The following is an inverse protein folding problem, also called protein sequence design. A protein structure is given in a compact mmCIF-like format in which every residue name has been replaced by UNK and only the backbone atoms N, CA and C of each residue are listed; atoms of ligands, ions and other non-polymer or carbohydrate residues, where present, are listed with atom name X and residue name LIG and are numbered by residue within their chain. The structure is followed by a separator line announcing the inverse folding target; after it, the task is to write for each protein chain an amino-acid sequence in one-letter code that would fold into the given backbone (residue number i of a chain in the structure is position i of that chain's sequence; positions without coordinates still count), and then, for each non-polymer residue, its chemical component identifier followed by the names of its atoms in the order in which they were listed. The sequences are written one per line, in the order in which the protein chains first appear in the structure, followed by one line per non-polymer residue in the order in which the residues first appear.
data_IF_752862702414
#
_entry.id   IF_752862702414
#
_cell.length_a   1.000
_cell.length_b   1.000
_cell.length_c   1.000
_cell.angle_alpha   90.00
_cell.angle_beta   90.00
_cell.angle_gamma   90.00
#
_symmetry.space_group_name_H-M   'P 1'
#
loop_
_entity.id
_entity.type
_entity.pdbx_description
1 polymer ?
#
# COMPACT_ATOMS: atom_id res chain seq x y z
N UNK A 1 -14.44 -33.09 1.70
CA UNK A 1 -13.91 -32.70 2.69
C UNK A 1 -14.62 -31.12 3.23
N UNK A 2 -15.83 -30.90 3.74
CA UNK A 2 -16.42 -29.90 4.11
C UNK A 2 -14.92 -28.62 4.69
N UNK A 3 -14.47 -29.00 5.30
CA UNK A 3 -12.78 -28.27 6.07
C UNK A 3 -12.31 -27.86 4.78
N UNK A 4 -11.99 -28.30 3.74
CA UNK A 4 -10.91 -28.49 2.55
C UNK A 4 -11.91 -27.53 2.00
N UNK A 5 -13.14 -27.78 1.70
CA UNK A 5 -13.68 -26.88 0.49
C UNK A 5 -14.28 -25.18 1.72
N UNK A 6 -14.17 -25.18 2.79
CA UNK A 6 -14.23 -23.78 3.59
C UNK A 6 -12.84 -23.23 3.75
N UNK A 7 -11.74 -23.96 3.95
CA UNK A 7 -10.41 -23.53 4.10
C UNK A 7 -9.80 -22.84 2.31
N UNK A 8 -10.55 -23.39 1.67
CA UNK A 8 -10.45 -23.07 0.42
C UNK A 8 -11.05 -21.76 -0.16
N UNK A 9 -12.49 -21.34 0.54
CA UNK A 9 -13.61 -20.53 0.01
C UNK A 9 -13.22 -19.66 1.59
N UNK A 10 -12.54 -19.93 2.88
CA UNK A 10 -11.96 -18.84 3.15
C UNK A 10 -10.33 -18.44 3.01
N UNK A 11 -9.61 -19.01 2.17
CA UNK A 11 -7.97 -18.88 1.43
C UNK A 11 -8.56 -17.74 0.60
N UNK A 12 -9.55 -18.56 -0.64
CA UNK A 12 -9.89 -17.38 -1.90
C UNK A 12 -10.73 -16.23 -1.25
N UNK A 13 -11.44 -15.98 -0.17
CA UNK A 13 -11.89 -14.88 0.78
C UNK A 13 -10.68 -14.01 1.44
N UNK A 14 -9.67 -14.54 2.09
CA UNK A 14 -8.86 -14.14 2.91
C UNK A 14 -7.93 -13.82 2.26
N UNK A 15 -7.00 -14.33 0.86
CA UNK A 15 -5.24 -14.35 0.56
C UNK A 15 -5.00 -13.06 -0.03
N UNK A 16 -5.68 -12.48 -0.33
CA UNK A 16 -5.92 -11.17 -1.24
C UNK A 16 -6.52 -10.10 -0.75
N UNK A 17 -7.05 -9.06 0.12
CA UNK A 17 -7.67 -8.45 0.07
C UNK A 17 -7.79 -6.95 -0.62
N UNK A 18 -7.58 -7.51 -2.03
CA UNK A 18 -6.89 -6.24 -3.48
C UNK A 18 -7.71 -4.91 -2.68
N UNK A 19 -8.66 -5.25 -2.85
CA UNK A 19 -9.88 -4.32 -2.33
C UNK A 19 -9.40 -2.99 -1.31
N UNK A 20 -9.51 -3.68 -0.44
CA UNK A 20 -8.68 -2.74 0.58
C UNK A 20 -7.95 -2.11 0.36
N UNK A 21 -6.33 -2.88 -0.08
CA UNK A 21 -5.07 -2.48 -0.31
C UNK A 21 -5.21 -1.01 -1.49
N UNK A 22 -5.81 -1.62 -2.50
CA UNK A 22 -5.50 -1.01 -3.83
C UNK A 22 -6.88 -0.25 -4.00
N UNK A 23 -6.71 0.86 -3.99
CA UNK A 23 -7.60 2.25 -4.12
C UNK A 23 -7.80 2.57 -5.50
N UNK A 24 -9.04 3.56 -5.61
CA UNK A 24 -9.27 4.45 -6.65
C UNK A 24 -9.07 5.39 -6.27
N UNK A 25 -8.32 6.79 -6.19
CA UNK A 25 -7.56 7.66 -5.94
C UNK A 25 -7.40 8.61 -6.50
N UNK A 26 -7.18 8.84 -8.28
CA UNK A 26 -6.88 9.14 -9.23
C UNK A 26 -7.82 9.18 -10.32
N UNK A 27 -8.08 9.85 -11.19
CA UNK A 27 -8.61 10.35 -12.38
C UNK A 27 -7.44 9.84 -13.51
N UNK A 28 -6.59 9.83 -13.62
CA UNK A 28 -5.58 9.69 -14.27
C UNK A 28 -5.81 7.91 -14.36
N UNK A 29 -6.32 7.80 -16.18
CA UNK A 29 -6.77 6.87 -17.07
C UNK A 29 -5.40 5.11 -16.70
N UNK A 30 -4.62 5.74 -16.27
CA UNK A 30 -3.24 4.28 -16.04
C UNK A 30 -3.21 4.33 -14.60
N UNK A 31 -4.10 4.10 -13.67
CA UNK A 31 -4.05 3.73 -12.58
C UNK A 31 -4.75 2.65 -12.12
N UNK A 32 -6.11 2.68 -13.12
CA UNK A 32 -7.04 1.48 -13.32
C UNK A 32 -6.02 0.01 -14.08
N UNK A 33 -5.40 0.53 -14.99
CA UNK A 33 -4.76 -0.11 -15.70
C UNK A 33 -3.61 -1.37 -14.51
N UNK A 34 -3.03 -0.30 -13.96
CA UNK A 34 -1.59 -0.85 -13.18
C UNK A 34 -2.38 -1.58 -12.39
N UNK A 35 -3.54 -1.15 -11.41
CA UNK A 35 -4.80 -2.13 -10.26
C UNK A 35 -4.81 -3.47 -11.12
N UNK A 36 -4.86 -3.47 -12.40
CA UNK A 36 -5.39 -4.35 -13.10
C UNK A 36 -4.42 -5.69 -13.44
N UNK A 37 -3.26 -5.12 -13.72
CA UNK A 37 -1.62 -5.69 -13.77
C UNK A 37 -1.49 -6.30 -12.42
N UNK A 38 -1.25 -5.76 -11.85
CA UNK A 38 -1.11 -6.19 -10.19
C UNK A 38 -2.08 -7.23 -10.30
N UNK A 39 -3.11 -7.31 -9.76
CA UNK A 39 -4.62 -8.36 -9.61
C UNK A 39 -4.11 -9.60 -10.45
N UNK A 40 -3.68 -9.52 -11.95
CA UNK A 40 -3.50 -10.56 -12.75
C UNK A 40 -2.77 -11.42 -12.49
N UNK A 41 -0.87 -10.57 -11.99
CA UNK A 41 -0.08 -11.42 -11.61
C UNK A 41 -0.62 -12.18 -10.23
N UNK A 42 -0.86 -11.26 -9.34
CA UNK A 42 -1.29 -11.57 -8.27
C UNK A 42 -2.17 -13.05 -7.90
N UNK A 43 -3.24 -13.07 -8.45
CA UNK A 43 -3.70 -14.19 -8.95
C UNK A 43 -3.70 -15.26 -9.99
N UNK A 44 -2.35 -14.70 -10.62
CA UNK A 44 -1.78 -15.95 -11.57
C UNK A 44 -0.47 -16.60 -10.38
N UNK A 45 -0.60 -16.35 -9.51
CA UNK A 45 0.52 -17.05 -8.71
C UNK A 45 1.78 -16.35 -9.11
N UNK A 46 2.08 -14.94 -9.00
CA UNK A 46 3.20 -14.37 -9.84
C UNK A 46 3.55 -12.99 -9.27
N UNK A 47 3.89 -13.52 -7.45
CA UNK A 47 3.94 -11.91 -6.81
C UNK A 47 5.71 -11.47 -7.56
N UNK A 48 6.84 -12.14 -7.68
CA UNK A 48 7.89 -12.22 -7.93
C UNK A 48 8.06 -10.89 -9.14
N UNK A 49 6.91 -11.01 -10.14
CA UNK A 49 7.00 -10.35 -11.49
C UNK A 49 6.27 -9.06 -11.29
N UNK A 50 5.43 -8.84 -10.11
CA UNK A 50 4.44 -8.00 -9.99
C UNK A 50 4.97 -6.59 -8.70
N UNK A 51 6.10 -7.30 -8.27
CA UNK A 51 7.35 -6.19 -7.30
C UNK A 51 7.38 -4.39 -8.00
N UNK A 52 7.89 -4.44 -9.01
CA UNK A 52 8.01 -3.07 -9.39
C UNK A 52 6.70 -2.67 -9.87
N UNK A 53 5.45 -3.15 -10.38
CA UNK A 53 4.17 -2.68 -10.46
C UNK A 53 3.23 -1.97 -8.96
N UNK A 54 3.76 -3.25 -8.11
CA UNK A 54 3.19 -2.58 -6.84
C UNK A 54 4.10 -1.56 -5.72
N UNK A 55 5.33 -1.56 -5.91
CA UNK A 55 6.14 -0.40 -5.85
C UNK A 55 5.51 1.07 -6.51
N UNK A 56 5.65 0.78 -7.66
CA UNK A 56 4.60 2.17 -8.57
C UNK A 56 3.58 2.48 -7.89
N UNK A 57 2.72 1.43 -7.69
CA UNK A 57 1.29 1.81 -6.82
C UNK A 57 1.58 2.84 -5.45
N UNK A 58 2.49 2.09 -4.82
CA UNK A 58 2.75 2.64 -3.10
C UNK A 58 3.36 4.08 -3.68
N UNK A 59 3.96 3.72 -4.81
CA UNK A 59 4.45 5.50 -4.90
C UNK A 59 3.64 6.57 -5.12
N UNK A 60 2.66 6.07 -6.15
CA UNK A 60 1.23 6.82 -6.97
C UNK A 60 0.73 6.93 -5.57
N UNK A 61 0.15 6.03 -4.44
CA UNK A 61 -0.46 6.45 -3.82
C UNK A 61 -0.01 7.50 -2.18
N UNK A 62 1.41 6.96 -2.13
CA UNK A 62 1.82 7.90 -0.77
C UNK A 62 1.56 9.08 -1.14
N UNK A 63 1.93 9.07 -2.77
CA UNK A 63 2.41 11.01 -3.38
C UNK A 63 1.17 11.64 -3.18
N UNK A 64 -0.36 10.74 -3.62
CA UNK A 64 -1.71 11.36 -3.61
C UNK A 64 -1.99 11.74 -1.58
N UNK A 65 -1.79 10.81 -0.77
CA UNK A 65 -1.91 11.05 0.69
C UNK A 65 -1.00 12.19 1.00
N UNK A 66 -0.24 12.81 0.62
CA UNK A 66 0.83 14.05 1.26
C UNK A 66 0.33 15.06 0.14
N UNK A 67 -0.07 15.18 -1.38
CA UNK A 67 -0.78 16.06 -1.92
C UNK A 67 -1.74 16.59 -1.12
N UNK A 68 -2.69 16.00 -1.06
CA UNK A 68 -3.70 16.14 -0.36
C UNK A 68 -3.73 16.63 1.32
N UNK A 69 -2.38 16.62 1.74
CA UNK A 69 -2.18 17.39 3.12
C UNK A 69 -1.56 18.67 2.67
N UNK A 70 -1.17 18.75 1.27
CA UNK A 70 -0.97 20.28 1.24
C UNK A 70 0.81 20.14 0.87
N UNK A 71 1.52 18.92 0.89
CA UNK A 71 2.86 18.14 1.19
C UNK A 71 3.42 17.63 -0.05
N UNK A 72 3.25 18.42 -1.26
CA UNK A 72 3.71 17.78 -2.46
C UNK A 72 5.30 16.76 -2.95
N UNK A 73 5.65 16.01 -2.79
CA UNK A 73 6.42 15.10 -3.23
C UNK A 73 7.55 15.07 -4.25
N UNK A 74 8.71 15.42 -4.43
CA UNK A 74 9.61 15.70 -5.79
C UNK A 74 9.70 14.30 -6.41
N UNK A 75 9.45 14.11 -7.94
CA UNK A 75 9.56 12.79 -8.76
C UNK A 75 10.33 11.85 -8.40
N UNK A 76 11.59 12.43 -8.05
CA UNK A 76 12.73 11.58 -8.15
C UNK A 76 12.42 11.09 -6.38
N UNK A 77 12.19 11.15 -5.37
CA UNK A 77 12.03 11.12 -3.78
C UNK A 77 11.95 9.42 -3.96
N UNK A 78 12.48 8.41 -3.49
CA UNK A 78 12.26 7.28 -2.93
C UNK A 78 11.31 6.63 -2.51
N UNK A 79 10.42 5.62 -2.92
CA UNK A 79 9.19 5.22 -1.72
C UNK A 79 9.64 5.34 -0.52
N UNK A 80 10.44 4.87 0.28
CA UNK A 80 10.67 4.65 1.84
C UNK A 80 10.88 5.84 2.34
N UNK A 81 11.68 7.12 1.44
CA UNK A 81 11.44 8.77 1.94
C UNK A 81 10.17 9.48 1.89
N UNK A 82 9.21 8.99 0.85
CA UNK A 82 7.49 9.60 0.69
C UNK A 82 7.12 8.75 2.08
N UNK A 83 6.98 7.63 2.16
CA UNK A 83 6.29 7.00 3.17
C UNK A 83 6.93 7.56 4.63
N UNK A 84 8.36 7.85 4.89
CA UNK A 84 8.93 8.13 6.19
C UNK A 84 8.26 9.83 6.24
N UNK A 85 8.06 10.60 5.56
CA UNK A 85 7.34 12.13 5.39
C UNK A 85 5.60 11.77 5.76
N UNK A 86 4.88 10.67 4.84
CA UNK A 86 3.44 10.09 5.15
C UNK A 86 3.40 10.02 7.03
N UNK A 87 4.28 9.06 7.50
CA UNK A 87 4.25 8.50 8.70
C UNK A 87 4.53 9.48 10.40
N UNK A 88 5.57 10.46 9.49
CA UNK A 88 5.44 11.80 10.17
C UNK A 88 4.19 12.76 10.04
N UNK A 89 3.38 12.66 8.95
CA UNK A 89 2.50 13.68 9.24
C UNK A 89 1.32 12.99 9.79
N UNK A 90 0.66 11.97 9.54
CA UNK A 90 0.10 10.83 10.51
C UNK A 90 0.06 10.91 11.61
N UNK A 91 1.80 11.17 12.21
CA UNK A 91 1.73 11.22 13.55
C UNK A 91 1.73 12.82 14.28
N UNK A 92 2.05 13.63 13.40
CA UNK A 92 1.80 15.13 14.03
C UNK A 92 0.34 15.46 14.31
N UNK A 93 -0.22 15.43 13.19
CA UNK A 93 -1.89 15.50 13.08
C UNK A 93 -2.50 14.56 14.07
N UNK A 94 -2.01 13.83 14.56
CA UNK A 94 -2.75 12.53 15.84
C UNK A 94 -3.69 12.07 15.42
N UNK A 95 -3.73 11.22 14.07
CA UNK A 95 -4.56 10.63 13.28
C UNK A 95 -4.33 9.10 13.94
N UNK A 96 -3.66 8.82 14.36
CA UNK A 96 -2.99 7.25 14.88
C UNK A 96 -2.72 7.44 16.77
N UNK A 97 -2.92 6.45 17.31
CA UNK A 97 -2.47 6.78 18.83
C UNK A 97 -0.62 6.59 18.79
N UNK A 98 -0.36 6.57 20.25
CA UNK A 98 0.87 5.73 20.41
C UNK A 98 1.53 4.51 20.10
N UNK A 99 0.11 3.77 19.83
CA UNK A 99 0.12 2.22 19.68
C UNK A 99 0.63 1.88 18.16
N UNK A 100 0.22 2.46 17.63
CA UNK A 100 0.18 2.43 15.43
C UNK A 100 1.70 3.16 15.31
N UNK A 101 2.28 3.60 16.22
CA UNK A 101 3.51 4.43 15.50
C UNK A 101 5.01 3.37 15.44
N UNK A 102 5.20 2.50 16.54
CA UNK A 102 6.12 1.27 15.90
C UNK A 102 5.56 0.50 14.85
N UNK A 103 4.29 0.32 14.45
CA UNK A 103 3.75 0.14 13.58
C UNK A 103 4.52 0.66 11.95
N UNK A 104 4.11 2.08 11.88
CA UNK A 104 4.50 2.43 10.93
C UNK A 104 6.00 3.07 10.85
N UNK A 105 7.41 2.77 11.26
CA UNK A 105 8.05 2.75 11.60
C UNK A 105 9.08 1.40 10.67
N UNK A 106 8.03 0.19 11.18
CA UNK A 106 8.05 -1.12 10.61
C UNK A 106 8.39 -1.02 9.25
N UNK A 107 6.79 -0.67 9.03
CA UNK A 107 6.28 -0.52 7.52
C UNK A 107 7.23 0.66 6.37
N UNK A 108 8.26 1.82 7.32
CA UNK A 108 9.24 2.55 6.67
C UNK A 108 10.13 1.38 6.34
N UNK A 109 10.48 0.07 7.27
CA UNK A 109 11.79 -0.42 6.55
C UNK A 109 10.89 -1.82 5.44
N UNK A 110 9.95 -1.91 5.76
CA UNK A 110 9.08 -2.72 4.58
C UNK A 110 9.29 -2.16 3.06
N UNK A 111 8.90 -0.58 3.18
CA UNK A 111 9.04 0.13 1.68
C UNK A 111 10.48 0.21 1.17
N UNK A 112 11.73 0.41 1.96
CA UNK A 112 12.53 0.56 1.96
C UNK A 112 13.65 -0.62 1.37
N UNK A 113 13.04 -1.91 1.60
CA UNK A 113 13.34 -3.44 1.25
C UNK A 113 12.35 -3.54 0.07
N UNK A 114 10.91 -2.93 0.05
CA UNK A 114 10.53 -3.11 -1.46
C UNK A 114 11.11 -2.13 -2.80
N UNK A 115 11.56 -1.15 -1.88
CA UNK A 115 12.51 -0.18 -2.87
C UNK A 115 14.05 -1.15 -3.79
N UNK A 116 14.46 -1.50 -2.65
CA UNK A 116 16.03 -2.26 -2.99
C UNK A 116 15.43 -3.36 -3.76
N UNK A 117 14.55 -4.14 -3.92
CA UNK A 117 13.98 -5.70 -4.24
C UNK A 117 13.85 -4.94 -5.83
N UNK A 118 12.63 -3.68 -6.05
CA UNK A 118 12.95 -3.26 -7.75
C UNK A 118 13.64 -3.26 -7.74
N UNK A 119 14.88 -2.19 -7.29
CA UNK A 119 15.84 -2.16 -8.17
C UNK A 119 16.91 -3.27 -8.50
N UNK A 120 16.77 -4.13 -7.89
CA UNK A 120 17.74 -5.23 -7.78
C UNK A 120 17.55 -6.39 -8.11
N UNK A 121 16.26 -6.84 -8.01
CA UNK A 121 15.60 -8.12 -7.88
C UNK A 121 14.25 -8.26 -8.60
N UNK A 122 13.95 -7.68 -9.32
CA UNK A 122 12.45 -7.60 -10.21
C UNK A 122 12.93 -7.08 -11.53
N UNK A 123 11.98 -7.21 -12.43
CA UNK A 123 12.04 -6.91 -13.98
C UNK A 123 11.93 -5.37 -14.26
N UNK A 124 12.55 -4.88 -13.30
CA UNK A 124 12.29 -3.37 -13.64
C UNK A 124 13.97 -2.95 -14.01
N UNK A 125 14.55 -3.75 -14.13
CA UNK A 125 16.08 -4.43 -14.71
C UNK A 125 16.40 -5.48 -14.98
N UNK A 126 17.51 -5.60 -15.71
CA UNK A 126 17.83 -7.04 -15.94
C UNK A 126 18.61 -7.92 -14.74
N UNK A 127 17.52 -8.35 -13.67
CA UNK A 127 17.87 -8.57 -12.69
C UNK A 127 17.36 -10.33 -12.92
N UNK A 128 17.74 -11.15 -12.08
CA UNK A 128 17.59 -12.45 -10.84
C UNK A 128 16.48 -11.81 -10.23
N UNK A 129 15.05 -12.35 -10.40
CA UNK A 129 14.52 -12.32 -9.53
C UNK A 129 14.28 -12.75 -8.15
N UNK A 130 13.50 -12.20 -7.40
CA UNK A 130 13.11 -13.23 -6.44
C UNK A 130 12.89 -14.83 -5.90
N UNK A 131 12.97 -15.56 -5.20
CA UNK A 131 12.28 -16.64 -4.69
C UNK A 131 10.81 -16.30 -4.88
N UNK A 132 9.88 -16.84 -5.59
CA UNK A 132 8.37 -17.24 -5.44
C UNK A 132 7.83 -16.69 -4.37
N UNK A 133 8.55 -17.40 -2.99
CA UNK A 133 7.59 -17.63 -1.53
C UNK A 133 8.61 -16.22 -1.22
N UNK A 134 9.55 -15.86 -1.51
CA UNK A 134 10.13 -14.42 -0.81
C UNK A 134 9.18 -13.08 -1.12
N UNK A 135 8.97 -13.11 -2.57
CA UNK A 135 8.47 -12.11 -3.01
C UNK A 135 6.60 -12.59 -2.89
N UNK A 136 6.44 -13.31 -2.49
CA UNK A 136 4.75 -13.32 -1.83
C UNK A 136 4.54 -13.06 -0.54
N UNK A 137 5.99 -13.07 0.43
CA UNK A 137 5.96 -12.66 1.75
C UNK A 137 5.90 -11.22 1.78
N UNK A 138 6.88 -10.33 0.90
CA UNK A 138 7.25 -9.13 0.86
C UNK A 138 5.67 -8.40 -0.07
N UNK A 139 5.02 -9.00 -0.59
CA UNK A 139 3.77 -8.62 -1.24
C UNK A 139 2.92 -8.77 -0.36
N UNK A 140 2.44 -9.99 0.55
CA UNK A 140 1.38 -9.84 1.42
C UNK A 140 1.70 -8.61 2.48
N UNK A 141 2.66 -8.29 3.19
CA UNK A 141 3.42 -7.29 3.65
C UNK A 141 3.08 -6.11 3.83
N UNK A 142 3.22 -6.02 2.41
CA UNK A 142 2.72 -4.88 1.66
C UNK A 142 1.43 -4.50 1.41
N UNK A 143 0.41 -5.46 0.90
CA UNK A 143 -0.78 -5.90 1.11
C UNK A 143 -1.46 -4.89 2.28
N UNK A 144 -0.87 -5.54 3.39
CA UNK A 144 -1.21 -5.56 4.74
C UNK A 144 -0.78 -4.16 5.38
N UNK A 145 -0.07 -3.21 4.73
CA UNK A 145 0.75 -1.99 5.20
C UNK A 145 -0.78 -1.36 4.61
N UNK A 146 -0.92 -1.17 2.96
CA UNK A 146 -1.85 -0.39 2.48
C UNK A 146 -3.44 -0.76 3.17
N UNK A 147 -3.98 -1.61 3.15
CA UNK A 147 -5.31 -1.93 3.60
C UNK A 147 -4.96 -0.93 5.18
N UNK A 148 -4.07 -0.99 5.42
CA UNK A 148 -3.77 -0.55 7.28
C UNK A 148 -4.00 0.80 7.12
N UNK A 149 -3.37 1.71 5.93
CA UNK A 149 -2.93 2.84 5.60
C UNK A 149 -4.63 3.32 5.37
N UNK A 150 -4.97 3.13 4.55
CA UNK A 150 -6.87 2.59 4.00
C UNK A 150 -7.58 2.91 5.00
N UNK A 151 -7.01 2.44 6.25
CA UNK A 151 -8.20 2.47 7.65
C UNK A 151 -7.98 3.56 8.14
N UNK A 152 -6.56 3.58 8.55
CA UNK A 152 -6.39 5.32 8.81
C UNK A 152 -6.95 6.43 8.32
N UNK A 153 -6.77 6.71 6.97
CA UNK A 153 -7.08 7.84 5.71
C UNK A 153 -8.88 7.82 6.15
N UNK A 154 -9.26 6.61 6.01
CA UNK A 154 -11.28 6.33 6.15
C UNK A 154 -11.41 7.21 7.16
N UNK A 155 -10.56 6.83 8.46
CA UNK A 155 -11.33 7.03 9.73
C UNK A 155 -10.77 9.03 9.99
N UNK A 156 -9.78 9.53 9.36
CA UNK A 156 -9.45 10.46 8.99
C UNK A 156 -10.68 11.52 8.72
N UNK A 157 -10.95 10.94 7.28
CA UNK A 157 -11.72 11.61 6.62
C UNK A 157 -13.11 11.73 7.31
N UNK A 158 -13.33 10.66 7.99
CA UNK A 158 -14.83 10.17 8.63
C UNK A 158 -14.69 11.46 9.84
N UNK A 159 -13.90 11.72 10.22
CA UNK A 159 -13.64 13.10 11.48
C UNK A 159 -13.13 14.28 11.01
N UNK A 160 -13.00 14.63 9.85
CA UNK A 160 -13.07 15.77 9.28
C UNK A 160 -14.42 16.35 8.77
N UNK A 161 -15.07 15.21 8.38
CA UNK A 161 -16.75 15.68 7.41
C UNK A 161 -17.56 16.04 9.07
N UNK A 162 -17.39 15.17 10.63
CA UNK A 162 -18.15 15.70 11.64
C UNK A 162 -18.06 16.74 11.80
N UNK A 163 -16.67 17.56 11.80
CA UNK A 163 -16.08 18.55 12.39
C UNK A 163 -16.71 19.97 11.33
N UNK A 164 -17.01 19.64 10.05
CA UNK A 164 -17.26 20.91 8.87
C UNK A 164 -18.96 21.03 9.17
N UNK A 165 -19.57 19.82 9.54
CA UNK A 165 -21.26 19.71 9.64
C UNK A 165 -21.46 20.81 10.81
N UNK A 166 -20.99 21.30 12.45
CA UNK A 166 -21.01 21.62 13.32
C UNK A 166 -21.20 23.32 12.74
N UNK A 167 -22.29 23.64 12.73
CA UNK A 167 -22.72 24.80 12.28
C UNK A 167 -22.76 26.06 13.38
N UNK A 168 -22.40 27.12 13.75
CA UNK A 168 -21.73 27.70 14.46
C UNK A 168 -23.54 28.23 15.03
N UNK A 169 -23.77 28.44 16.32
CA UNK A 169 -24.99 29.01 16.65
C UNK A 169 -24.51 30.59 17.09
#
# INVERSE_FOLDING_TARGET
MWLEQFTNELENSSSLNLDEAFKDFSSDTTLPKLRASIAGDLIGNKPDVALDRIHTYCVKRFRALLADRGMPCDPSTPLHAIFGAYGKAVRDEGVVSQFALPTLRVQHKLFEGLNDARNKRSFAHDNDLLAVSEARFIVDCVLASLSFIERIEADRDSANTTSDNEIPF
#
